data_IF_752055241475
#
_entry.id   IF_752055241475
#
_cell.length_a   1.000
_cell.length_b   1.000
_cell.length_c   1.000
_cell.angle_alpha   90.00
_cell.angle_beta   90.00
_cell.angle_gamma   90.00
#
_symmetry.space_group_name_H-M   'P 1'
#
loop_
_entity.id
_entity.type
_entity.pdbx_description
1 polymer ?
#
# COMPACT_ATOMS: atom_id res chain seq x y z
N UNK A 1 -1.35 -28.31 18.24
CA UNK A 1 -2.22 -27.94 19.06
C UNK A 1 -3.15 -26.12 18.32
N UNK A 2 -4.40 -26.37 17.94
CA UNK A 2 -5.16 -25.39 17.58
C UNK A 2 -5.91 -24.93 17.93
N UNK A 3 -5.31 -23.68 19.29
CA UNK A 3 -6.27 -23.44 19.92
C UNK A 3 -7.26 -22.36 18.68
N UNK A 4 -8.77 -22.37 18.57
CA UNK A 4 -9.65 -21.84 18.66
C UNK A 4 -10.07 -21.04 19.12
N UNK A 5 -9.37 -19.58 19.48
CA UNK A 5 -9.64 -18.16 19.83
C UNK A 5 -10.94 -18.32 19.61
N UNK A 6 -11.98 -18.85 19.76
CA UNK A 6 -13.32 -18.41 19.05
C UNK A 6 -14.13 -16.86 20.06
N UNK A 7 -13.42 -15.99 20.27
CA UNK A 7 -14.01 -14.78 20.29
C UNK A 7 -12.66 -14.25 20.67
N UNK A 8 -12.36 -13.59 18.93
CA UNK A 8 -12.05 -12.49 18.84
C UNK A 8 -12.18 -11.08 19.78
N UNK A 9 -11.38 -10.59 20.63
CA UNK A 9 -11.70 -9.23 21.92
C UNK A 9 -12.64 -8.17 21.09
N UNK A 10 -13.74 -7.80 21.85
CA UNK A 10 -14.20 -6.98 20.79
C UNK A 10 -13.77 -5.81 20.77
N UNK A 11 -12.78 -4.98 19.90
CA UNK A 11 -12.34 -4.39 20.12
C UNK A 11 -13.25 -2.78 20.13
N UNK A 12 -12.65 -1.83 20.96
CA UNK A 12 -13.59 -0.91 21.54
C UNK A 12 -14.10 0.61 20.23
N UNK A 13 -14.76 0.91 19.89
CA UNK A 13 -15.14 1.51 18.79
C UNK A 13 -14.42 2.93 19.23
N UNK A 14 -14.00 3.52 19.81
CA UNK A 14 -13.41 4.74 20.42
C UNK A 14 -12.23 4.55 19.79
N UNK A 15 -11.61 3.02 19.31
CA UNK A 15 -9.92 2.84 18.60
C UNK A 15 -9.88 4.25 17.79
N UNK A 16 -8.73 5.28 17.62
CA UNK A 16 -8.19 5.84 16.35
C UNK A 16 -7.05 5.32 15.87
N UNK A 17 -6.02 4.06 16.60
CA UNK A 17 -5.40 3.05 16.14
C UNK A 17 -5.37 2.01 16.19
N UNK A 18 -5.26 1.14 15.53
CA UNK A 18 -4.73 -0.38 15.95
C UNK A 18 -3.45 -0.75 15.18
N UNK A 19 -3.18 -2.24 15.93
CA UNK A 19 -1.98 -2.17 15.74
C UNK A 19 -1.90 -3.49 16.14
N UNK A 20 -1.65 -4.77 14.86
CA UNK A 20 -1.57 -5.97 14.95
C UNK A 20 -0.06 -6.60 14.13
N UNK A 21 0.43 -7.19 15.45
CA UNK A 21 1.73 -7.46 15.36
C UNK A 21 2.11 -8.46 15.58
N UNK A 22 3.17 -9.81 14.58
CA UNK A 22 3.34 -10.80 15.28
C UNK A 22 2.47 -11.82 15.50
N UNK A 23 1.36 -12.09 15.13
CA UNK A 23 0.10 -12.68 14.78
C UNK A 23 0.39 -13.45 13.53
N UNK A 24 1.67 -15.25 13.28
CA UNK A 24 1.84 -16.06 12.82
C UNK A 24 0.77 -17.00 13.57
N UNK A 25 -0.27 -17.81 13.20
CA UNK A 25 -0.59 -18.36 12.31
C UNK A 25 -1.75 -17.32 11.74
N UNK A 26 -2.25 -15.70 11.79
CA UNK A 26 -3.64 -14.98 11.67
C UNK A 26 -3.89 -15.23 9.88
N UNK A 27 -4.50 -16.25 9.85
CA UNK A 27 -5.43 -16.32 8.40
C UNK A 27 -6.11 -15.64 7.84
N UNK A 28 -6.71 -14.84 9.31
CA UNK A 28 -8.48 -13.90 8.83
C UNK A 28 -7.47 -12.52 9.97
N UNK A 29 -7.74 -11.35 9.14
CA UNK A 29 -7.71 -10.24 10.25
C UNK A 29 -9.48 -10.31 11.17
N UNK A 30 -9.41 -9.64 11.95
CA UNK A 30 -10.77 -9.90 12.89
C UNK A 30 -11.30 -8.53 12.44
N UNK A 31 -13.02 -8.83 12.86
CA UNK A 31 -13.87 -7.91 12.63
C UNK A 31 -13.55 -6.62 12.91
N UNK A 32 -13.66 -5.91 11.91
CA UNK A 32 -12.53 -4.36 12.31
C UNK A 32 -14.20 -3.56 11.82
N UNK A 33 -15.38 -3.92 11.05
CA UNK A 33 -16.65 -2.98 10.67
C UNK A 33 -17.20 -2.00 11.50
N UNK A 34 -16.68 -2.41 12.82
CA UNK A 34 -17.15 -1.02 13.73
C UNK A 34 -16.39 -0.32 14.17
N UNK A 35 -15.01 -0.11 14.13
CA UNK A 35 -13.83 0.70 13.96
C UNK A 35 -13.98 1.99 13.35
N UNK A 36 -15.29 2.69 13.29
CA UNK A 36 -15.71 3.73 12.73
C UNK A 36 -14.59 5.19 12.74
N UNK A 37 -14.13 5.07 13.74
CA UNK A 37 -13.26 6.45 14.38
C UNK A 37 -11.75 6.13 14.37
N UNK A 38 -11.00 4.46 13.41
CA UNK A 38 -10.09 4.66 13.11
C UNK A 38 -9.54 5.04 12.15
N UNK A 39 -8.60 5.82 12.36
CA UNK A 39 -7.60 6.41 11.65
C UNK A 39 -6.43 5.76 11.23
N UNK A 40 -5.80 5.02 11.60
CA UNK A 40 -4.69 4.25 11.76
C UNK A 40 -4.36 2.81 12.00
N UNK A 41 -4.34 1.46 10.66
CA UNK A 41 -4.08 0.56 10.51
C UNK A 41 -2.72 0.36 10.56
N UNK A 42 -1.75 -0.69 11.27
CA UNK A 42 -0.83 -0.98 11.10
C UNK A 42 -0.77 -2.26 11.18
N UNK A 43 -0.19 -3.26 10.24
CA UNK A 43 -0.53 -4.35 10.37
C UNK A 43 1.11 -5.03 9.93
N UNK A 44 1.55 -5.63 10.89
CA UNK A 44 3.12 -6.33 10.82
C UNK A 44 3.29 -8.38 11.23
N UNK A 45 3.91 -8.62 10.72
CA UNK A 45 4.25 -10.34 10.31
C UNK A 45 3.39 -10.90 10.78
N UNK A 46 2.29 -10.52 9.93
CA UNK A 46 0.99 -11.19 9.47
C UNK A 46 0.97 -12.80 8.54
N UNK A 47 0.02 -13.16 8.71
CA UNK A 47 0.02 -14.68 7.70
C UNK A 47 -1.12 -14.61 7.21
N UNK A 48 -1.76 -13.59 7.20
CA UNK A 48 -3.13 -13.63 6.19
C UNK A 48 -3.19 -13.33 4.59
N UNK A 49 -3.70 -14.08 3.92
CA UNK A 49 -3.85 -14.11 2.01
C UNK A 49 -4.55 -13.19 1.62
N UNK A 50 -5.13 -12.41 2.09
CA UNK A 50 -6.53 -11.57 1.35
C UNK A 50 -6.55 -10.26 2.92
N UNK A 51 -6.89 -9.26 2.50
CA UNK A 51 -7.14 -8.28 3.57
C UNK A 51 -8.90 -8.10 3.12
N UNK A 52 -9.72 -8.08 4.26
CA UNK A 52 -11.20 -8.27 3.90
C UNK A 52 -11.29 -6.58 3.43
N UNK A 53 -13.10 -6.43 2.65
CA UNK A 53 -13.18 -4.82 3.03
C UNK A 53 -12.76 -4.43 3.37
N UNK A 54 -12.31 -3.08 4.05
CA UNK A 54 -12.06 -2.06 4.78
C UNK A 54 -13.16 -0.78 4.72
N UNK A 55 -14.26 -0.75 3.77
CA UNK A 55 -15.04 -0.14 3.39
C UNK A 55 -15.44 0.95 4.30
N UNK A 56 -16.04 0.14 5.13
CA UNK A 56 -16.46 0.89 6.83
C UNK A 56 -15.89 1.62 7.76
N UNK A 57 -14.35 1.58 7.52
CA UNK A 57 -13.04 2.13 7.98
C UNK A 57 -13.23 3.69 7.46
N UNK A 58 -14.36 4.34 7.38
CA UNK A 58 -14.46 5.77 6.69
C UNK A 58 -13.67 6.87 7.11
N UNK A 59 -12.90 6.71 8.34
CA UNK A 59 -11.74 7.72 8.72
C UNK A 59 -10.39 7.48 8.68
N UNK A 60 -10.58 6.19 7.77
CA UNK A 60 -8.75 5.50 7.54
C UNK A 60 -8.15 6.59 6.97
N UNK A 61 -7.06 7.47 7.64
CA UNK A 61 -6.02 7.97 6.98
C UNK A 61 -4.51 7.33 6.64
N UNK A 62 -4.59 6.47 7.20
CA UNK A 62 -2.94 5.37 7.08
C UNK A 62 -3.03 4.01 7.38
N UNK A 63 -2.60 3.68 6.46
CA UNK A 63 -2.50 2.09 6.19
C UNK A 63 -1.35 1.77 6.15
N UNK A 64 -0.59 0.78 7.13
CA UNK A 64 0.79 0.29 6.83
C UNK A 64 1.17 -1.24 7.26
N UNK A 65 1.11 -1.57 5.88
CA UNK A 65 1.50 -2.86 6.00
C UNK A 65 2.99 -3.63 6.30
N UNK A 66 3.31 -4.09 6.64
CA UNK A 66 4.95 -5.20 7.06
C UNK A 66 4.63 -6.86 6.96
N UNK A 67 5.76 -7.14 6.01
CA UNK A 67 5.81 -8.42 5.98
C UNK A 67 4.97 -9.40 6.28
N UNK A 68 4.15 -9.28 5.52
CA UNK A 68 2.58 -10.38 5.30
C UNK A 68 3.03 -11.29 4.11
N UNK A 69 3.87 -12.05 4.11
CA UNK A 69 4.39 -12.87 3.33
C UNK A 69 3.15 -14.03 2.85
N UNK A 70 2.08 -14.44 3.13
CA UNK A 70 1.25 -14.98 2.22
C UNK A 70 0.36 -14.10 1.38
N UNK A 71 0.64 -12.70 2.06
CA UNK A 71 -0.63 -11.42 1.17
C UNK A 71 -0.60 -11.96 -0.41
N UNK A 72 -1.51 -12.15 -1.56
CA UNK A 72 -1.55 -11.82 -2.39
C UNK A 72 -2.40 -10.70 -3.03
N UNK A 73 -3.12 -10.33 -2.72
CA UNK A 73 -4.15 -8.75 -2.95
C UNK A 73 -4.19 -8.02 -1.92
N UNK A 74 -4.46 -6.60 -2.06
CA UNK A 74 -5.05 -5.60 -1.54
C UNK A 74 -6.23 -5.11 -1.59
N UNK A 75 -7.12 -6.15 -2.17
CA UNK A 75 -8.12 -5.14 -3.13
C UNK A 75 -9.72 -4.03 -1.86
N UNK A 76 -9.45 -4.98 -0.62
CA UNK A 76 -10.17 -4.17 0.44
C UNK A 76 -9.86 -3.39 0.75
N UNK A 77 -8.69 -2.19 0.43
CA UNK A 77 -8.40 -1.02 0.30
C UNK A 77 -8.78 -0.20 -0.52
N UNK A 78 -9.79 -0.65 -1.54
CA UNK A 78 -10.59 -0.10 -2.85
C UNK A 78 -11.25 1.20 -2.43
N UNK A 79 -11.93 1.36 -0.98
CA UNK A 79 -12.70 2.12 -1.09
C UNK A 79 -12.86 3.51 -0.04
N UNK A 80 -11.25 3.12 0.36
CA UNK A 80 -10.51 4.21 0.95
C UNK A 80 -10.51 5.26 0.64
N UNK A 81 -11.30 6.30 0.59
CA UNK A 81 -11.17 7.22 0.22
C UNK A 81 -10.68 8.62 0.67
N UNK A 82 -10.46 8.64 2.06
CA UNK A 82 -9.58 9.44 2.54
C UNK A 82 -7.99 8.99 3.32
N UNK A 83 -7.73 7.87 2.30
CA UNK A 83 -6.59 7.25 2.89
C UNK A 83 -5.60 8.54 2.24
N UNK A 84 -4.65 8.76 3.57
CA UNK A 84 -3.50 9.80 3.30
C UNK A 84 -2.07 9.09 2.87
N UNK A 85 -1.60 8.11 3.97
CA UNK A 85 -0.63 7.03 3.65
C UNK A 85 -1.00 6.19 3.46
N UNK A 86 -0.27 4.88 2.21
CA UNK A 86 -0.29 3.85 2.37
C UNK A 86 1.42 3.18 1.94
N UNK A 87 1.17 2.46 3.07
CA UNK A 87 2.88 1.75 2.73
C UNK A 87 2.69 0.35 2.61
N UNK A 88 3.32 -0.55 2.17
CA UNK A 88 3.07 -1.78 1.68
C UNK A 88 4.59 -2.53 1.69
N UNK A 89 5.08 -3.19 2.96
CA UNK A 89 6.66 -3.80 2.78
C UNK A 89 6.59 -5.22 3.49
N UNK A 90 7.65 -5.41 2.36
CA UNK A 90 8.09 -7.24 2.58
C UNK A 90 7.10 -8.15 2.20
N UNK A 91 6.06 -7.68 1.14
CA UNK A 91 4.94 -8.46 1.19
C UNK A 91 5.38 -9.87 -0.33
N UNK A 92 5.64 -10.79 -0.09
CA UNK A 92 7.08 -11.27 -1.01
C UNK A 92 6.44 -12.28 -1.99
N UNK A 93 4.58 -12.19 -1.98
CA UNK A 93 3.83 -13.08 -3.01
C UNK A 93 2.86 -11.92 -3.16
N UNK A 94 2.97 -10.59 -2.61
CA UNK A 94 1.76 -9.69 -3.32
C UNK A 94 2.00 -9.44 -4.91
N UNK A 95 0.92 -9.85 -5.68
CA UNK A 95 0.84 -9.67 -7.19
C UNK A 95 0.19 -8.44 -7.41
N UNK A 96 -0.60 -7.88 -6.86
CA UNK A 96 -1.38 -6.31 -7.46
C UNK A 96 -1.90 -5.98 -6.13
N UNK A 97 -1.82 -4.33 -6.20
CA UNK A 97 -2.74 -3.50 -5.31
C UNK A 97 -3.94 -3.48 -5.99
N UNK A 98 -4.95 -2.91 -5.01
CA UNK A 98 -6.07 -2.57 -5.90
C UNK A 98 -5.80 -1.72 -6.71
N UNK A 99 -6.81 -1.14 -7.53
CA UNK A 99 -6.92 0.35 -8.33
C UNK A 99 -6.63 1.50 -7.24
N UNK A 100 -5.76 2.44 -7.53
CA UNK A 100 -5.70 3.36 -6.66
C UNK A 100 -6.57 4.70 -7.00
N UNK A 101 -7.24 4.77 -8.21
CA UNK A 101 -8.15 5.27 -8.86
C UNK A 101 -8.63 6.37 -7.67
N UNK A 102 -9.29 5.55 -6.95
CA UNK A 102 -10.54 6.34 -5.50
C UNK A 102 -9.53 6.57 -4.46
N UNK A 103 -8.52 6.56 -4.29
CA UNK A 103 -7.58 7.34 -2.94
C UNK A 103 -6.95 8.34 -3.10
N UNK A 104 -8.06 9.16 -3.89
CA UNK A 104 -7.70 10.61 -4.54
C UNK A 104 -6.84 11.84 -3.45
N UNK A 105 -6.82 11.40 -2.12
CA UNK A 105 -6.37 12.34 -0.86
C UNK A 105 -4.91 11.46 -0.35
N UNK A 106 -4.26 10.61 -1.27
CA UNK A 106 -3.21 9.70 -1.16
C UNK A 106 -2.38 10.75 -1.38
N UNK A 107 -1.17 11.26 0.05
CA UNK A 107 0.04 12.33 -0.31
C UNK A 107 1.33 11.42 0.07
N UNK A 108 0.92 10.16 0.15
CA UNK A 108 2.60 9.14 0.61
C UNK A 108 2.33 7.81 0.15
N UNK A 109 2.85 6.89 -0.82
CA UNK A 109 3.56 5.95 -1.56
C UNK A 109 3.95 5.05 -1.13
N UNK A 110 3.88 4.18 -0.62
CA UNK A 110 5.33 3.41 -0.48
C UNK A 110 5.45 1.99 -0.65
N UNK A 111 6.10 1.26 -1.55
CA UNK A 111 5.75 0.04 -1.41
C UNK A 111 7.65 -0.60 -1.54
N UNK A 112 7.47 -1.28 -1.23
CA UNK A 112 9.03 -2.06 -0.46
C UNK A 112 8.87 -3.50 -0.58
N UNK A 113 10.17 -3.75 -1.19
CA UNK A 113 9.80 -5.16 -1.20
C UNK A 113 9.23 -5.99 -1.13
N UNK A 114 8.34 -5.72 -2.19
CA UNK A 114 7.11 -6.31 -3.15
C UNK A 114 7.57 -7.26 -4.58
N UNK A 115 8.10 -8.11 -4.40
CA UNK A 115 9.50 -8.53 -5.51
C UNK A 115 8.26 -9.58 -6.55
N UNK A 116 7.07 -9.71 -6.39
CA UNK A 116 6.14 -9.97 -7.22
C UNK A 116 4.79 -9.36 -7.76
N UNK A 117 5.08 -7.70 -7.39
CA UNK A 117 3.87 -6.78 -8.00
C UNK A 117 4.36 -6.81 -9.46
N UNK A 118 3.16 -6.98 -9.98
CA UNK A 118 4.03 -6.50 -11.28
C UNK A 118 3.05 -5.38 -11.90
N UNK A 119 1.93 -5.08 -11.78
CA UNK A 119 1.34 -3.22 -11.63
C UNK A 119 1.01 -2.85 -10.79
N UNK A 120 0.96 -0.90 -10.92
CA UNK A 120 0.13 -0.36 -9.90
C UNK A 120 -0.84 0.39 -11.05
N UNK A 121 -2.38 0.22 -11.17
CA UNK A 121 -3.31 0.92 -11.85
C UNK A 121 -3.73 1.83 -10.46
N UNK A 122 -4.45 2.91 -11.54
CA UNK A 122 -4.66 4.33 -10.92
C UNK A 122 -4.07 5.39 -10.34
N UNK A 123 -2.60 4.96 -10.74
CA UNK A 123 -1.60 6.26 -10.26
C UNK A 123 -1.77 7.26 -10.51
N UNK A 124 -2.06 7.60 -11.97
CA UNK A 124 -2.38 9.02 -12.58
C UNK A 124 -3.51 9.73 -11.92
N UNK A 125 -4.27 9.08 -10.89
CA UNK A 125 -5.30 10.09 -10.52
C UNK A 125 -5.05 10.81 -9.40
N UNK A 126 -4.20 10.55 -8.72
CA UNK A 126 -3.50 11.03 -7.31
C UNK A 126 -2.69 12.52 -7.45
N UNK A 127 -3.58 13.40 -7.56
CA UNK A 127 -3.20 14.38 -7.81
C UNK A 127 -2.43 15.11 -7.26
N UNK A 128 -3.01 14.89 -5.25
CA UNK A 128 -2.48 15.27 -4.20
C UNK A 128 -1.31 14.29 -4.08
N UNK A 129 -0.69 13.14 -4.71
CA UNK A 129 0.42 12.81 -4.21
C UNK A 129 1.79 13.21 -4.50
N UNK A 130 2.31 13.20 -3.04
CA UNK A 130 4.01 14.17 -2.93
C UNK A 130 4.99 13.64 -2.69
N UNK A 131 4.58 12.72 -2.13
CA UNK A 131 6.15 11.27 -2.20
C UNK A 131 5.12 10.01 -2.30
N UNK A 132 6.37 9.28 -3.56
CA UNK A 132 5.86 7.87 -4.40
C UNK A 132 7.46 7.40 -3.83
N UNK A 133 7.76 6.06 -3.50
CA UNK A 133 8.84 5.28 -3.00
C UNK A 133 8.25 4.16 -3.44
N UNK A 134 9.36 3.57 -4.18
CA UNK A 134 8.81 2.04 -5.29
C UNK A 134 10.39 1.22 -5.09
N UNK A 135 10.65 0.70 -4.11
CA UNK A 135 11.77 -0.62 -4.05
C UNK A 135 12.07 -2.17 -3.96
N UNK A 136 12.39 -2.68 -4.49
CA UNK A 136 12.20 -3.85 -4.50
C UNK A 136 11.64 -5.20 -5.55
N UNK A 137 10.95 -4.03 -5.72
CA UNK A 137 9.94 -4.70 -6.75
C UNK A 137 9.83 -5.06 -8.05
N UNK A 138 10.99 -6.23 -8.46
CA UNK A 138 11.05 -7.03 -9.53
C UNK A 138 10.60 -7.57 -10.25
N UNK A 139 9.13 -7.86 -10.31
CA UNK A 139 7.97 -8.16 -11.47
C UNK A 139 7.36 -6.93 -12.00
N UNK A 140 8.06 -5.71 -11.29
CA UNK A 140 7.18 -4.25 -12.02
C UNK A 140 7.77 -3.88 -13.36
N UNK A 141 7.46 -4.18 -14.17
CA UNK A 141 7.70 -3.79 -15.90
C UNK A 141 7.79 -1.97 -15.83
N UNK A 142 6.82 -1.43 -15.25
CA UNK A 142 6.85 0.04 -15.56
C UNK A 142 5.72 0.66 -14.47
N UNK A 143 6.04 1.76 -14.69
CA UNK A 143 5.28 3.13 -13.93
C UNK A 143 4.43 3.92 -14.61
N UNK A 144 3.14 3.78 -14.53
CA UNK A 144 1.89 4.49 -15.60
C UNK A 144 1.44 5.60 -14.93
N UNK A 145 0.99 6.85 -15.59
CA UNK A 145 0.75 7.99 -14.81
C UNK A 145 1.64 8.73 -14.05
N UNK A 146 2.84 8.54 -14.04
CA UNK A 146 3.48 9.40 -13.15
C UNK A 146 3.53 10.56 -14.02
N UNK A 147 3.51 11.11 -15.11
CA UNK A 147 3.03 11.85 -15.98
C UNK A 147 1.94 12.98 -15.79
N UNK A 148 1.24 12.48 -15.18
CA UNK A 148 -0.09 13.33 -14.23
C UNK A 148 0.04 13.89 -12.90
N UNK A 149 1.26 13.17 -12.39
CA UNK A 149 1.58 13.60 -10.93
C UNK A 149 1.99 15.09 -10.86
N UNK A 150 1.38 16.36 -10.73
CA UNK A 150 1.69 17.61 -10.30
C UNK A 150 2.14 18.20 -9.14
N UNK A 151 1.90 17.47 -7.92
CA UNK A 151 2.15 17.42 -6.57
C UNK A 151 3.52 16.80 -6.36
N UNK A 152 3.72 16.21 -7.30
CA UNK A 152 5.06 14.96 -6.49
C UNK A 152 5.86 15.49 -6.27
N UNK A 153 6.50 15.49 -5.29
CA UNK A 153 7.96 16.47 -4.91
C UNK A 153 9.37 15.40 -4.78
N UNK A 154 9.19 14.04 -4.51
CA UNK A 154 9.65 13.10 -4.08
C UNK A 154 9.16 11.94 -4.79
N UNK A 155 10.39 11.35 -5.95
CA UNK A 155 10.50 9.95 -6.62
C UNK A 155 11.75 9.31 -6.27
N UNK A 156 11.12 8.25 -5.77
CA UNK A 156 12.64 6.88 -5.26
C UNK A 156 11.76 5.86 -5.81
N UNK A 157 12.85 5.10 -7.05
CA UNK A 157 12.61 4.15 -7.67
C UNK A 157 13.46 3.18 -7.83
N UNK A 158 14.09 2.27 -6.75
CA UNK A 158 15.61 1.53 -6.20
C UNK A 158 15.34 0.33 -6.55
N UNK A 159 16.02 -0.69 -6.90
CA UNK A 159 16.34 -1.99 -7.26
C UNK A 159 14.64 -2.66 -7.40
N UNK A 160 14.55 -2.17 -8.95
CA UNK A 160 13.28 -2.90 -9.47
C UNK A 160 14.00 -2.94 -10.98
N UNK A 161 14.29 -4.57 -11.40
CA UNK A 161 15.28 -4.61 -12.37
C UNK A 161 14.80 -4.91 -13.36
N UNK A 162 13.16 -4.94 -13.75
CA UNK A 162 12.67 -5.24 -14.60
C UNK A 162 11.98 -4.03 -15.12
N UNK A 163 12.07 -2.90 -14.58
CA UNK A 163 11.58 -1.61 -15.07
C UNK A 163 12.57 -1.11 -16.05
N UNK A 164 11.36 -1.23 -17.37
CA UNK A 164 12.13 -0.74 -18.49
C UNK A 164 11.60 0.31 -19.22
N UNK A 165 10.23 1.01 -18.52
CA UNK A 165 10.09 2.46 -19.65
C UNK A 165 9.51 2.64 -17.76
N UNK A 166 9.65 4.22 -17.77
CA UNK A 166 9.06 5.01 -17.34
C UNK A 166 8.68 6.44 -18.12
N UNK A 167 7.46 6.82 -17.79
CA UNK A 167 7.18 7.93 -18.68
C UNK A 167 7.95 9.08 -18.68
N UNK A 168 8.00 10.48 -19.69
CA UNK A 168 8.55 11.50 -19.28
C UNK A 168 8.05 12.36 -18.19
N UNK A 169 8.53 12.54 -17.40
CA UNK A 169 8.60 12.98 -15.79
C UNK A 169 8.17 14.53 -16.55
N UNK A 170 7.27 15.37 -17.83
CA UNK A 170 7.37 16.59 -17.78
C UNK A 170 6.31 17.66 -16.73
N UNK A 171 5.31 16.44 -16.03
CA UNK A 171 4.72 17.16 -14.89
C UNK A 171 5.59 17.63 -13.52
N UNK A 172 6.56 17.04 -13.68
CA UNK A 172 7.20 17.18 -11.78
C UNK A 172 7.65 19.07 -12.22
N UNK A 173 6.82 19.96 -11.84
CA UNK A 173 7.01 21.10 -11.77
C UNK A 173 7.84 22.44 -10.96
N UNK A 174 7.98 21.21 -9.46
CA UNK A 174 8.24 21.44 -8.21
C UNK A 174 9.34 20.63 -7.21
N UNK A 175 10.23 21.27 -6.70
CA UNK A 175 10.91 20.48 -5.38
C UNK A 175 11.66 19.23 -5.53
N UNK A 176 11.68 18.59 -6.42
CA UNK A 176 11.92 16.84 -7.20
C UNK A 176 13.42 16.06 -6.07
N UNK A 177 13.59 15.68 -5.18
CA UNK A 177 14.42 14.13 -5.22
C UNK A 177 13.96 12.75 -6.05
N UNK A 178 14.55 13.23 -6.87
CA UNK A 178 14.63 11.87 -8.53
C UNK A 178 15.30 10.83 -7.78
N UNK A 179 15.32 9.64 -6.62
CA UNK A 179 16.80 8.68 -7.62
C UNK A 179 15.86 7.56 -8.44
N UNK A 180 16.84 7.27 -9.37
CA UNK A 180 16.11 5.74 -9.91
C UNK A 180 17.70 5.12 -10.12
N UNK A 181 17.28 4.01 -9.10
CA UNK A 181 18.52 3.48 -9.57
C UNK A 181 18.60 1.48 -9.21
N UNK A 182 18.77 1.30 -10.36
CA UNK A 182 18.77 -0.36 -10.82
C UNK A 182 17.66 -0.95 -11.47
N UNK A 183 16.75 -0.07 -11.98
CA UNK A 183 16.37 0.05 -13.50
C UNK A 183 16.93 0.46 -14.50
N UNK A 184 17.09 -0.70 -15.35
CA UNK A 184 17.65 -1.22 -16.76
C UNK A 184 17.12 -0.13 -17.54
N UNK A 185 17.04 1.28 -17.62
CA UNK A 185 16.65 2.28 -18.76
C UNK A 185 18.08 2.01 -19.84
N UNK A 186 16.93 1.59 -21.18
CA UNK A 186 17.89 1.99 -22.41
C UNK A 186 18.31 3.08 -22.65
#
# INVERSE_FOLDING_TARGET
MRTLISSSPTLPSSLSTLSICGCQPLERLPNLANLSNLMTLYLSHIGVCEIPDLGELRMLEKFHLMDASNLINLDGLAHLELLEELSVNGCDVLRKLPSLSNLTKLRELKIIDCPFLSEIQGLGELEDLSFLLIKGCNQLTGVTGLDKLESLQQLMITDCAVIKKLPVLSALKHSWKLRITGAMAD
#
